data_IF_975599966303
#
_entry.id   IF_975599966303
#
_cell.length_a   1.000
_cell.length_b   1.000
_cell.length_c   1.000
_cell.angle_alpha   90.00
_cell.angle_beta   90.00
_cell.angle_gamma   90.00
#
_symmetry.space_group_name_H-M   'P 1'
#
loop_
_entity.id
_entity.type
_entity.pdbx_description
1 polymer ?
#
# COMPACT_ATOMS: atom_id res chain seq x y z
N UNK A 1 -29.47 -6.28 -11.80
CA UNK A 1 -28.44 -5.28 -12.49
C UNK A 1 -27.24 -5.62 -11.71
N UNK A 2 -26.48 -6.47 -12.05
CA UNK A 2 -25.13 -7.09 -11.35
C UNK A 2 -24.22 -5.59 -10.73
N UNK A 3 -24.14 -5.90 -9.65
CA UNK A 3 -23.51 -5.17 -8.83
C UNK A 3 -22.27 -4.35 -9.54
N UNK A 4 -21.50 -5.50 -10.38
CA UNK A 4 -20.31 -5.11 -10.87
C UNK A 4 -20.25 -3.71 -12.01
N UNK A 5 -21.33 -3.47 -12.34
CA UNK A 5 -21.36 -1.87 -13.53
C UNK A 5 -21.90 -0.82 -12.54
N UNK A 6 -22.10 -1.23 -11.39
CA UNK A 6 -22.66 0.40 -10.66
C UNK A 6 -21.80 1.46 -10.43
N UNK A 7 -21.85 2.16 -10.60
CA UNK A 7 -20.80 3.62 -10.38
C UNK A 7 -20.76 3.80 -8.72
N UNK A 8 -19.47 3.85 -8.68
CA UNK A 8 -18.85 4.64 -6.98
C UNK A 8 -19.39 5.81 -6.77
N UNK A 9 -20.52 6.36 -5.56
CA UNK A 9 -20.08 7.74 -5.55
C UNK A 9 -19.14 8.89 -5.43
N UNK A 10 -18.14 8.07 -4.93
CA UNK A 10 -16.56 8.56 -4.88
C UNK A 10 -15.67 7.38 -5.93
N UNK A 11 -14.56 8.03 -6.24
CA UNK A 11 -13.51 7.33 -7.01
C UNK A 11 -12.67 6.37 -6.11
N UNK A 12 -12.25 5.62 -5.82
CA UNK A 12 -11.10 4.96 -5.37
C UNK A 12 -9.78 4.98 -5.98
N UNK A 13 -8.51 4.90 -5.31
CA UNK A 13 -7.51 5.04 -6.09
C UNK A 13 -6.67 3.60 -5.29
N UNK A 14 -6.78 2.48 -6.52
CA UNK A 14 -5.65 1.78 -6.58
C UNK A 14 -4.16 1.67 -6.51
N UNK A 15 -3.21 1.82 -5.53
CA UNK A 15 -2.03 1.85 -5.47
C UNK A 15 -0.90 1.16 -5.73
N UNK A 16 0.17 1.03 -6.50
CA UNK A 16 0.93 -0.46 -6.60
C UNK A 16 2.57 0.30 -6.29
N UNK A 17 3.33 0.40 -5.26
CA UNK A 17 4.54 0.81 -5.07
C UNK A 17 5.43 -0.47 -4.87
N UNK A 18 6.39 -0.08 -6.08
CA UNK A 18 8.19 -1.28 -5.89
C UNK A 18 9.11 -0.71 -5.54
N UNK A 19 9.78 -1.86 -4.93
CA UNK A 19 11.21 -1.02 -4.27
C UNK A 19 11.93 -1.04 -5.59
N UNK A 20 12.69 0.19 -5.81
CA UNK A 20 13.89 0.28 -6.71
C UNK A 20 14.51 -1.54 -7.22
N UNK A 21 14.01 -1.68 -8.06
CA UNK A 21 14.97 -3.14 -8.27
C UNK A 21 14.44 -4.15 -7.73
N UNK A 22 12.99 -4.20 -7.18
CA UNK A 22 12.34 -5.39 -6.66
C UNK A 22 13.10 -5.56 -5.27
N UNK A 23 14.43 -4.88 -4.64
CA UNK A 23 14.67 -5.70 -3.62
C UNK A 23 13.62 -6.04 -2.53
N UNK A 24 13.59 -7.27 -1.87
CA UNK A 24 13.16 -7.51 -0.57
C UNK A 24 13.17 -6.61 0.61
N UNK A 25 13.53 -5.21 0.61
CA UNK A 25 13.72 -4.33 1.49
C UNK A 25 12.71 -4.50 2.94
N UNK A 26 11.17 -4.84 2.57
CA UNK A 26 10.60 -4.67 3.81
C UNK A 26 10.47 -6.36 4.68
N UNK A 27 11.11 -7.66 4.19
CA UNK A 27 11.63 -7.98 4.90
C UNK A 27 12.63 -8.10 6.12
N UNK A 28 12.46 -6.39 6.18
CA UNK A 28 13.25 -5.89 7.65
C UNK A 28 12.22 -5.47 8.23
N UNK A 29 11.39 -5.97 9.59
CA UNK A 29 10.76 -5.62 10.04
C UNK A 29 11.02 -3.47 10.58
N UNK A 30 12.67 -3.49 10.33
CA UNK A 30 12.44 -2.29 10.92
C UNK A 30 11.79 -1.16 9.36
N UNK A 31 12.22 -1.66 8.56
CA UNK A 31 11.72 -0.66 6.96
C UNK A 31 10.38 -0.79 7.07
N UNK A 32 9.47 -1.97 7.01
CA UNK A 32 8.42 -2.27 6.87
C UNK A 32 7.07 -1.54 8.21
N UNK A 33 8.17 -1.35 9.30
CA UNK A 33 7.55 -0.39 10.41
C UNK A 33 7.31 1.00 9.93
N UNK A 34 8.36 1.63 9.38
CA UNK A 34 7.96 2.97 8.85
C UNK A 34 7.09 3.15 7.97
N UNK A 35 7.11 2.31 6.83
CA UNK A 35 5.68 2.06 6.21
C UNK A 35 4.28 2.27 6.41
N UNK A 36 4.09 1.24 8.17
CA UNK A 36 2.88 1.35 8.56
C UNK A 36 2.90 2.23 9.52
N UNK A 37 3.81 2.93 10.17
CA UNK A 37 3.60 3.88 10.87
C UNK A 37 3.22 5.66 10.13
N UNK A 38 4.10 5.44 9.10
CA UNK A 38 3.92 6.36 7.68
C UNK A 38 2.27 6.70 7.61
N UNK A 39 2.12 5.38 7.05
CA UNK A 39 0.34 5.38 6.49
C UNK A 39 -0.60 5.20 7.56
N UNK A 40 -0.28 4.59 8.87
CA UNK A 40 -1.36 4.97 10.05
C UNK A 40 -1.44 6.69 10.57
N UNK A 41 -0.33 6.84 10.10
CA UNK A 41 -0.01 8.55 10.31
C UNK A 41 -1.04 9.64 9.46
N UNK A 42 -0.96 9.18 8.19
CA UNK A 42 -2.28 9.56 7.12
C UNK A 42 -3.40 9.41 7.27
N UNK A 43 -3.52 8.15 8.15
CA UNK A 43 -5.18 7.79 7.79
C UNK A 43 -5.51 8.48 9.30
N UNK A 44 -4.79 8.66 10.59
CA UNK A 44 -5.10 9.52 11.81
C UNK A 44 -5.08 10.98 11.35
N UNK A 45 -4.16 11.54 10.61
CA UNK A 45 -4.50 12.98 9.92
C UNK A 45 -5.53 13.79 8.99
N UNK A 46 -6.20 12.23 8.74
CA UNK A 46 -7.26 12.71 7.73
C UNK A 46 -6.84 12.83 6.65
N UNK A 47 -5.46 12.57 6.03
CA UNK A 47 -4.89 13.08 4.83
C UNK A 47 -5.38 11.70 4.09
N UNK A 48 -5.57 10.66 4.07
CA UNK A 48 -6.09 9.42 3.26
C UNK A 48 -6.87 8.51 4.26
N UNK A 49 -7.85 8.18 3.46
CA UNK A 49 -9.06 7.06 4.10
C UNK A 49 -8.43 5.42 3.47
N UNK A 50 -8.01 4.90 4.27
CA UNK A 50 -7.11 3.58 3.76
C UNK A 50 -8.13 2.49 3.90
N UNK A 51 -8.51 1.86 3.02
CA UNK A 51 -9.72 0.74 3.08
C UNK A 51 -8.85 -0.52 2.63
N UNK A 52 -8.13 -1.03 2.04
CA UNK A 52 -6.77 -2.17 1.91
C UNK A 52 -5.35 -1.73 1.90
N UNK A 53 -4.79 -2.86 2.47
CA UNK A 53 -3.44 -2.64 2.06
C UNK A 53 -2.90 -4.14 2.00
N UNK A 54 -1.48 -4.25 1.30
CA UNK A 54 -0.73 -5.45 1.57
C UNK A 54 0.82 -4.81 1.19
N UNK A 55 1.26 -4.80 2.50
CA UNK A 55 3.02 -4.78 1.89
C UNK A 55 4.00 -6.44 1.84
N UNK A 56 3.98 -6.66 0.93
CA UNK A 56 5.15 -7.83 0.64
C UNK A 56 6.73 -7.29 0.41
N UNK A 57 7.70 -8.22 0.73
CA UNK A 57 9.19 -7.72 0.83
C UNK A 57 9.62 -6.72 0.00
N UNK A 58 8.91 -6.66 -1.74
CA UNK A 58 9.85 -5.22 -2.01
C UNK A 58 8.36 -4.65 -3.22
N UNK A 59 7.28 -4.78 -2.53
CA UNK A 59 6.02 -3.88 -2.81
C UNK A 59 5.18 -3.58 -1.73
N UNK A 60 4.86 -2.18 -1.98
CA UNK A 60 3.13 -2.13 -1.23
C UNK A 60 2.08 -1.74 -2.31
N UNK A 61 1.03 -2.22 -1.34
CA UNK A 61 -0.54 -2.18 -2.72
C UNK A 61 -1.15 -1.62 -1.83
N UNK A 62 -2.03 -0.91 -2.13
CA UNK A 62 -3.15 0.05 -1.11
C UNK A 62 -4.14 0.06 -2.06
N UNK A 63 -5.28 0.22 -1.59
CA UNK A 63 -6.65 0.71 -1.94
C UNK A 63 -6.86 2.19 -1.25
N UNK A 64 -7.36 3.07 -1.32
CA UNK A 64 -7.20 4.64 -0.73
C UNK A 64 -8.31 5.04 -1.86
N UNK A 65 -8.60 6.20 -0.61
CA UNK A 65 -9.25 7.89 -1.30
C UNK A 65 -8.44 8.96 -0.37
N UNK A 66 -8.19 9.81 -1.32
CA UNK A 66 -7.76 10.70 -0.36
C UNK A 66 -8.58 11.80 0.43
N UNK A 67 -8.61 11.96 1.37
CA UNK A 67 -9.78 12.64 2.36
C UNK A 67 -10.07 14.38 1.91
N UNK A 68 -8.98 14.86 1.43
CA UNK A 68 -8.99 16.34 0.54
C UNK A 68 -7.96 15.88 -0.71
N UNK A 69 -7.93 17.02 -1.45
CA UNK A 69 -7.03 17.52 -2.80
C UNK A 69 -6.40 16.02 -3.09
N UNK A 70 -5.66 16.28 -4.34
CA UNK A 70 -5.11 15.15 -5.09
C UNK A 70 -4.37 14.21 -4.19
N UNK A 71 -4.96 12.94 -4.48
CA UNK A 71 -4.08 11.62 -4.32
C UNK A 71 -2.78 11.35 -3.98
N UNK A 72 -2.63 11.79 -5.71
CA UNK A 72 -0.74 12.09 -5.98
C UNK A 72 0.01 12.62 -5.05
N UNK A 73 -0.35 13.44 -4.62
CA UNK A 73 0.64 14.60 -3.57
C UNK A 73 0.73 13.91 -2.46
N UNK A 74 -0.62 13.41 -1.87
CA UNK A 74 -0.24 12.39 -0.62
C UNK A 74 0.85 11.59 -0.49
N UNK A 75 0.47 10.83 -1.76
CA UNK A 75 1.41 9.29 -2.05
C UNK A 75 2.90 10.14 -2.19
N UNK A 76 3.23 11.05 -2.76
CA UNK A 76 4.37 11.45 -3.48
C UNK A 76 5.19 12.25 -2.02
N UNK A 77 4.62 12.90 -1.06
CA UNK A 77 5.08 12.93 0.62
C UNK A 77 5.05 12.18 1.37
N UNK A 78 3.95 10.55 1.14
CA UNK A 78 4.41 9.35 1.54
C UNK A 78 5.76 8.77 1.48
N UNK A 79 6.22 9.01 -0.08
CA UNK A 79 7.03 8.22 -0.45
C UNK A 79 8.42 8.77 -0.40
N UNK A 80 8.56 10.09 -0.09
CA UNK A 80 9.66 11.00 0.31
C UNK A 80 10.06 10.81 1.69
N UNK A 81 9.15 10.56 2.27
CA UNK A 81 9.22 10.55 3.85
C UNK A 81 9.81 9.21 4.37
N UNK A 82 9.21 7.90 4.10
CA UNK A 82 9.33 7.02 3.89
C UNK A 82 10.91 6.65 3.38
N UNK A 83 11.58 7.43 2.26
CA UNK A 83 12.63 7.05 1.66
C UNK A 83 13.59 7.31 2.55
N UNK A 84 13.05 8.66 3.12
CA UNK A 84 14.35 9.55 3.97
C UNK A 84 14.34 8.63 5.28
N UNK A 85 13.38 8.12 5.52
CA UNK A 85 13.58 7.18 7.16
C UNK A 85 14.03 5.91 7.05
N UNK A 86 13.73 5.28 6.11
CA UNK A 86 14.11 4.34 5.51
C UNK A 86 15.85 3.82 4.94
N UNK A 87 16.27 4.95 4.75
CA UNK A 87 17.50 4.79 3.75
C UNK A 87 18.56 5.29 5.30
N UNK A 88 17.87 6.11 6.12
CA UNK A 88 18.66 6.50 7.48
C UNK A 88 18.81 5.02 8.37
N UNK A 89 17.96 4.20 8.46
CA UNK A 89 17.87 2.78 9.07
C UNK A 89 19.09 1.63 8.51
N UNK A 90 18.95 2.30 6.81
CA UNK A 90 19.94 1.48 6.51
C UNK A 90 21.37 2.01 6.31
N UNK A 91 21.91 3.19 6.32
CA UNK A 91 22.76 3.75 6.79
C UNK A 91 23.08 3.26 8.06
N UNK A 92 22.66 3.48 9.03
CA UNK A 92 22.76 3.01 10.38
C UNK A 92 23.31 1.37 10.65
N UNK A 93 23.01 0.57 9.62
CA UNK A 93 23.17 -1.29 9.80
C UNK A 93 24.06 -1.08 8.81
N UNK A 94 25.30 -0.23 8.12
CA UNK A 94 26.18 -0.46 7.12
C UNK A 94 25.85 -0.63 6.01
N UNK A 95 24.38 -0.60 5.16
CA UNK A 95 24.11 -1.22 3.94
C UNK A 95 24.04 0.22 3.01
N UNK A 96 25.48 0.67 2.94
CA UNK A 96 25.87 1.06 1.88
C UNK A 96 25.91 0.86 0.86
N UNK A 97 26.12 -0.41 -0.07
CA UNK A 97 26.27 -1.21 -0.93
C UNK A 97 24.56 -0.93 -1.35
N UNK A 98 23.57 -1.54 -0.70
CA UNK A 98 22.76 -1.64 -1.16
C UNK A 98 22.08 -0.01 -1.31
N UNK A 99 22.24 0.71 -0.42
CA UNK A 99 21.96 2.40 -1.12
C UNK A 99 22.22 2.98 -2.29
N UNK A 100 23.59 2.56 -2.42
CA UNK A 100 23.80 2.54 -3.97
C UNK A 100 23.36 2.03 -5.21
N UNK A 101 23.24 1.37 -4.69
CA UNK A 101 22.23 0.08 -5.76
C UNK A 101 20.69 0.68 -6.33
N UNK A 102 20.02 1.29 -5.18
CA UNK A 102 18.62 1.50 -5.36
C UNK A 102 18.99 3.00 -5.81
N UNK A 103 19.87 3.72 -5.58
CA UNK A 103 19.94 5.26 -6.42
C UNK A 103 20.23 4.83 -7.73
N UNK A 104 21.13 3.94 -8.37
CA UNK A 104 21.00 4.02 -9.71
C UNK A 104 19.76 3.08 -10.09
N UNK A 105 19.31 2.64 -9.89
CA UNK A 105 17.64 1.99 -9.92
C UNK A 105 17.17 3.28 -10.54
N UNK A 106 16.70 4.10 -9.43
CA UNK A 106 15.40 4.95 -9.43
C UNK A 106 16.10 5.97 -10.25
N UNK A 107 16.86 6.47 -10.08
CA UNK A 107 17.41 7.57 -11.38
C UNK A 107 17.94 9.04 -10.56
N UNK A 108 17.18 8.61 -9.39
CA UNK A 108 17.41 10.10 -8.05
C UNK A 108 18.72 10.44 -7.52
N UNK A 109 19.54 11.85 -8.44
CA UNK A 109 20.42 11.78 -7.63
C UNK A 109 20.20 12.84 -6.29
N UNK A 110 20.37 12.68 -5.20
CA UNK A 110 20.13 13.19 -3.81
C UNK A 110 20.27 12.17 -2.79
N UNK A 111 20.60 13.52 -1.50
CA UNK A 111 20.48 12.24 -0.22
C UNK A 111 19.37 12.03 0.32
N UNK A 112 18.18 11.57 -0.08
CA UNK A 112 17.10 10.55 -0.34
C UNK A 112 16.87 9.96 -1.01
N UNK A 113 18.00 8.82 -1.33
CA UNK A 113 17.53 8.20 -2.99
C UNK A 113 15.68 7.38 -2.49
N UNK A 114 15.02 7.61 -3.64
CA UNK A 114 14.42 7.09 -3.90
C UNK A 114 14.61 5.31 -3.83
N UNK A 115 13.92 5.05 -2.69
CA UNK A 115 13.70 3.89 -2.63
C UNK A 115 12.25 3.34 -3.09
N UNK A 116 11.25 4.12 -3.51
CA UNK A 116 10.53 3.47 -4.15
C UNK A 116 10.67 3.88 -5.78
N UNK A 117 10.70 3.09 -6.71
CA UNK A 117 10.18 3.27 -7.81
C UNK A 117 8.96 3.78 -8.31
N UNK A 118 8.13 3.89 -9.66
CA UNK A 118 7.48 4.44 -10.04
C UNK A 118 5.78 4.20 -9.26
N UNK A 119 5.31 5.20 -8.43
CA UNK A 119 4.03 4.44 -7.79
C UNK A 119 2.95 4.99 -9.50
N UNK A 120 1.83 3.30 -9.41
CA UNK A 120 1.45 3.46 -10.42
C UNK A 120 0.08 3.58 -9.83
N UNK A 121 -1.03 4.40 -10.10
CA UNK A 121 -2.20 5.09 -9.52
C UNK A 121 -3.41 4.76 -10.89
N UNK A 122 -4.29 3.88 -10.19
CA UNK A 122 -5.22 3.72 -11.20
C UNK A 122 -6.60 3.64 -10.23
N UNK A 123 -7.40 4.93 -11.17
CA UNK A 123 -8.67 5.63 -10.25
C UNK A 123 -9.78 3.85 -10.52
N UNK A 124 -11.01 3.90 -9.99
CA UNK A 124 -11.65 2.66 -9.97
C UNK A 124 -12.97 3.72 -9.39
N UNK A 125 -13.63 3.05 -9.84
CA UNK A 125 -15.25 4.26 -10.40
C UNK A 125 -16.39 3.15 -10.45
N UNK A 126 -15.97 1.98 -9.86
CA UNK A 126 -17.24 1.06 -10.09
C UNK A 126 -17.32 0.22 -9.32
N UNK A 127 -18.42 -0.61 -8.64
CA UNK A 127 -18.36 -1.99 -7.68
C UNK A 127 -17.36 -2.99 -7.60
N UNK A 128 -17.28 -3.47 -8.87
CA UNK A 128 -17.00 -4.52 -9.93
C UNK A 128 -15.29 -3.78 -9.49
N UNK A 129 -14.99 -3.16 -9.95
CA UNK A 129 -12.96 -2.55 -9.88
C UNK A 129 -13.00 -2.10 -8.71
N UNK A 130 -13.59 -2.00 -7.56
CA UNK A 130 -13.16 -2.16 -6.55
C UNK A 130 -12.91 -3.80 -5.92
N UNK A 131 -13.81 -4.20 -5.84
CA UNK A 131 -13.95 -5.73 -5.54
C UNK A 131 -12.52 -6.71 -6.32
N UNK A 132 -12.44 -6.46 -7.04
CA UNK A 132 -11.61 -6.56 -8.15
C UNK A 132 -10.14 -6.47 -7.85
N UNK A 133 -10.17 -5.32 -6.99
CA UNK A 133 -8.92 -4.40 -6.49
C UNK A 133 -8.81 -5.02 -5.16
N UNK A 134 -9.37 -5.33 -3.72
CA UNK A 134 -9.67 -5.76 -2.26
C UNK A 134 -8.83 -7.31 -3.12
N UNK A 135 -9.61 -7.72 -3.59
CA UNK A 135 -8.87 -9.45 -4.31
C UNK A 135 -7.82 -9.84 -4.69
N UNK A 136 -7.22 -8.59 -5.14
CA UNK A 136 -6.07 -8.48 -6.11
C UNK A 136 -4.81 -8.15 -4.89
N UNK A 137 -5.52 -7.19 -3.87
CA UNK A 137 -4.34 -6.92 -2.76
C UNK A 137 -4.00 -8.18 -2.12
N UNK A 138 -5.77 -8.67 -1.27
CA UNK A 138 -5.35 -9.84 0.09
C UNK A 138 -4.68 -10.99 -0.64
N UNK A 139 -4.83 -11.39 -2.03
CA UNK A 139 -4.50 -12.91 -2.55
C UNK A 139 -3.08 -12.47 -2.93
N UNK A 140 -2.71 -11.25 -3.37
CA UNK A 140 -1.39 -11.11 -3.44
C UNK A 140 -0.14 -11.68 -2.60
N UNK A 141 -0.24 -12.00 -1.22
CA UNK A 141 0.63 -12.32 -0.69
C UNK A 141 0.49 -14.11 -0.38
N UNK A 142 -0.14 -14.30 -1.34
CA UNK A 142 -0.60 -15.78 -0.97
C UNK A 142 -0.22 -17.14 -2.63
N UNK A 143 -0.28 -16.04 -3.46
CA UNK A 143 0.15 -15.99 -5.03
C UNK A 143 1.48 -16.96 -5.47
N UNK A 144 1.36 -17.95 -5.81
CA UNK A 144 2.76 -18.89 -6.26
C UNK A 144 3.98 -18.33 -6.50
N UNK A 145 4.22 -17.14 -6.78
CA UNK A 145 5.21 -15.88 -6.71
C UNK A 145 5.83 -16.00 -5.50
N UNK A 146 5.19 -15.52 -4.69
CA UNK A 146 5.32 -15.09 -2.90
C UNK A 146 5.29 -16.15 -2.02
N UNK A 147 3.87 -16.83 -1.62
CA UNK A 147 3.51 -17.79 -0.69
C UNK A 147 4.05 -17.62 0.53
N UNK A 148 3.79 -16.03 0.59
CA UNK A 148 4.12 -15.39 2.24
C UNK A 148 3.27 -16.21 3.28
N UNK A 149 2.49 -16.72 3.22
CA UNK A 149 1.13 -17.22 4.44
C UNK A 149 0.25 -18.34 3.02
N UNK A 150 -0.01 -19.31 4.57
CA UNK A 150 -1.13 -20.58 3.59
C UNK A 150 -2.27 -19.89 3.36
N UNK A 151 -2.89 -19.04 3.45
CA UNK A 151 -3.99 -18.09 3.71
C UNK A 151 -3.79 -16.52 3.65
N UNK A 152 -4.98 -15.92 2.89
CA UNK A 152 -4.48 -14.45 2.98
C UNK A 152 -4.72 -14.00 4.40
N UNK A 153 -5.55 -14.36 5.08
CA UNK A 153 -6.06 -14.15 6.26
C UNK A 153 -4.98 -14.09 7.46
N UNK A 154 -4.10 -15.13 6.96
CA UNK A 154 -2.92 -15.36 7.81
C UNK A 154 -1.55 -14.56 7.72
N UNK A 155 -1.59 -13.79 6.51
CA UNK A 155 -0.41 -12.83 6.63
C UNK A 155 -0.95 -11.28 7.27
N UNK A 156 -0.04 -10.90 8.14
CA UNK A 156 -0.14 -9.80 9.01
C UNK A 156 0.36 -8.62 8.85
N UNK A 157 1.29 -8.61 7.25
CA UNK A 157 1.04 -7.32 6.80
C UNK A 157 0.10 -6.91 5.49
N UNK A 158 -1.12 -7.52 5.72
CA UNK A 158 -2.26 -7.02 4.55
C UNK A 158 -3.72 -7.07 5.45
N UNK A 159 -4.27 -6.27 5.54
CA UNK A 159 -5.69 -6.26 6.25
C UNK A 159 -6.44 -7.32 5.68
N UNK A 160 -6.28 -8.50 5.17
CA UNK A 160 -7.23 -9.17 4.69
C UNK A 160 -7.91 -10.31 5.95
N UNK A 161 -7.24 -9.93 7.02
CA UNK A 161 -7.97 -10.87 7.86
C UNK A 161 -8.99 -9.90 8.30
N UNK A 162 -8.92 -8.60 8.19
CA UNK A 162 -10.66 -7.48 8.31
C UNK A 162 -11.65 -8.00 7.23
N UNK A 163 -10.93 -8.38 6.51
CA UNK A 163 -12.41 -8.64 5.92
C UNK A 163 -12.93 -10.15 5.31
N UNK A 164 -11.85 -10.96 5.87
CA UNK A 164 -12.18 -12.68 5.89
C UNK A 164 -12.56 -12.84 7.47
N UNK A 165 -11.96 -12.45 8.60
CA UNK A 165 -12.27 -12.86 9.58
C UNK A 165 -13.04 -12.10 10.69
N UNK A 166 -12.95 -10.56 10.25
CA UNK A 166 -13.48 -9.33 11.08
C UNK A 166 -12.38 -8.94 11.80
N UNK A 167 -11.06 -9.43 12.21
CA UNK A 167 -9.97 -9.20 12.98
C UNK A 167 -9.36 -8.21 12.58
N UNK A 168 -9.21 -7.08 14.03
CA UNK A 168 -8.10 -5.87 13.38
C UNK A 168 -6.43 -6.33 12.97
N UNK A 169 -6.35 -5.49 11.47
CA UNK A 169 -5.54 -5.56 10.97
C UNK A 169 -4.04 -4.90 11.60
N UNK A 170 -2.55 -4.52 11.77
CA UNK A 170 -1.89 -3.87 11.98
C UNK A 170 -2.09 -2.25 12.13
N UNK A 171 -2.67 -2.30 11.18
CA UNK A 171 -2.79 -0.83 10.85
C UNK A 171 -4.64 -0.95 10.52
N UNK A 172 -5.94 0.39 11.19
CA UNK A 172 -7.01 0.10 11.23
C UNK A 172 -7.39 0.48 9.64
N UNK A 173 -8.31 -0.70 8.89
CA UNK A 173 -8.90 0.00 7.79
C UNK A 173 -10.22 -0.08 7.99
N UNK A 174 -11.01 1.26 6.62
CA UNK A 174 -12.52 1.39 6.41
C UNK A 174 -13.29 0.31 5.78
N UNK A 175 -14.06 -0.34 5.98
CA UNK A 175 -14.88 -1.43 5.30
C UNK A 175 -15.32 -0.47 3.92
N UNK A 176 -14.85 -1.01 2.99
CA UNK A 176 -14.91 -0.90 1.66
C UNK A 176 -16.32 -0.71 1.40
N UNK A 177 -17.06 -2.41 1.26
CA UNK A 177 -18.10 -2.88 1.21
C UNK A 177 -19.27 -1.60 1.51
N UNK A 178 -19.41 -1.22 2.55
CA UNK A 178 -20.11 -0.17 3.24
C UNK A 178 -20.37 1.17 2.12
N UNK A 179 -19.53 1.77 1.52
CA UNK A 179 -19.52 2.45 0.68
C UNK A 179 -20.25 2.65 -0.49
N UNK A 180 -20.51 1.21 -0.95
CA UNK A 180 -22.45 1.32 -1.74
C UNK A 180 -23.23 0.45 -1.33
N UNK A 181 -23.46 -0.39 0.02
CA UNK A 181 -24.41 -0.65 0.63
C UNK A 181 -25.52 0.94 1.31
N UNK A 182 -25.20 2.15 1.52
CA UNK A 182 -25.86 3.17 1.42
C UNK A 182 -26.77 3.69 0.48
N UNK A 183 -26.30 2.86 -0.96
CA UNK A 183 -27.37 3.36 -2.02
C UNK A 183 -28.12 2.85 -2.74
N UNK A 184 -28.87 1.73 -1.96
CA UNK A 184 -30.04 1.05 -2.12
C UNK A 184 -31.50 2.09 -1.78
N UNK A 185 -31.97 3.16 -2.57
CA UNK A 185 -32.84 3.00 -2.25
C UNK A 185 -33.86 3.52 -3.35
#
# INVERSE_FOLDING_TARGET
MEPQGKPLPQSFFFVTAAVGGWKHLFANEACARIVFDSLDHLRRTRKLELYAFALLPSHLMLLCRPAQGAVGRVLDGFADFTAARIAGVLRRRGRGPLMHYLHEKTGAGGPGAPIWGKLDLREIGTVGGLLAALERIHNKPTAPEWRLAPKRSEYVYSSACFYDLGREPIIPVLDARKEWEGFEM
#
